data_IF_047814644219
#
_entry.id   IF_047814644219
#
_cell.length_a   1.000
_cell.length_b   1.000
_cell.length_c   1.000
_cell.angle_alpha   90.00
_cell.angle_beta   90.00
_cell.angle_gamma   90.00
#
_symmetry.space_group_name_H-M   'P 1'
#
loop_
_entity.id
_entity.type
_entity.pdbx_description
1 polymer ?
#
# COMPACT_ATOMS: atom_id res chain seq x y z
N UNK A 1 34.15 -13.78 3.60
CA UNK A 1 33.14 -14.93 3.28
C UNK A 1 31.95 -14.57 4.35
N UNK A 2 31.30 -13.70 4.74
CA UNK A 2 30.01 -13.37 5.40
C UNK A 2 28.92 -12.74 4.48
N UNK A 3 28.52 -13.85 3.85
CA UNK A 3 26.98 -13.47 3.53
C UNK A 3 26.23 -13.75 4.40
N UNK A 4 26.00 -12.64 5.23
CA UNK A 4 25.33 -12.40 6.51
C UNK A 4 23.92 -12.27 5.66
N UNK A 5 22.96 -13.44 6.62
CA UNK A 5 21.59 -14.06 6.42
C UNK A 5 21.07 -12.50 6.09
N UNK A 6 20.87 -12.31 4.58
CA UNK A 6 19.50 -11.62 4.22
C UNK A 6 18.36 -12.72 3.93
N UNK A 7 17.74 -12.70 4.72
CA UNK A 7 16.44 -13.27 4.67
C UNK A 7 15.57 -12.09 4.57
N UNK A 8 15.67 -12.00 2.92
CA UNK A 8 15.29 -11.31 1.78
C UNK A 8 13.79 -11.77 1.73
N UNK A 9 12.90 -11.25 3.10
CA UNK A 9 11.36 -11.53 2.76
C UNK A 9 11.03 -10.94 1.93
N UNK A 10 10.79 -11.18 1.12
CA UNK A 10 9.92 -10.87 -0.37
C UNK A 10 8.69 -10.62 -0.28
N UNK A 11 8.96 -9.06 -0.62
CA UNK A 11 7.46 -7.73 0.21
C UNK A 11 6.12 -8.58 -0.68
N UNK A 12 5.07 -8.87 -0.23
CA UNK A 12 3.84 -9.54 -1.08
C UNK A 12 3.01 -8.36 -0.95
N UNK A 13 1.80 -8.49 -1.66
CA UNK A 13 0.72 -7.51 -1.87
C UNK A 13 -0.21 -8.02 -0.03
N UNK A 14 -0.39 -9.04 0.16
CA UNK A 14 -0.68 -9.79 1.01
C UNK A 14 -0.38 -8.98 2.46
N UNK A 15 1.20 -9.25 2.92
CA UNK A 15 1.99 -8.33 3.93
C UNK A 15 1.46 -7.08 3.63
N UNK A 16 1.72 -6.11 2.80
CA UNK A 16 1.19 -4.83 2.27
C UNK A 16 -0.25 -4.43 2.86
N UNK A 17 -1.08 -5.23 2.50
CA UNK A 17 -2.43 -4.70 3.37
C UNK A 17 -2.65 -5.58 4.13
N UNK A 18 -2.29 -5.89 5.05
CA UNK A 18 -2.57 -6.06 6.77
C UNK A 18 -1.54 -5.37 7.35
N UNK A 19 0.07 -4.86 6.55
CA UNK A 19 0.40 -3.93 7.41
C UNK A 19 -0.44 -2.83 7.92
N UNK A 20 -0.87 -2.11 6.38
CA UNK A 20 -0.94 -0.87 6.30
C UNK A 20 -2.79 -0.87 6.96
N UNK A 21 -3.68 -2.34 6.75
CA UNK A 21 -4.67 -2.01 8.34
C UNK A 21 -4.41 -2.01 9.71
N UNK A 22 -3.81 -2.91 9.82
CA UNK A 22 -3.43 -2.69 11.37
C UNK A 22 -2.69 -1.50 11.52
N UNK A 23 -2.29 -0.53 10.91
CA UNK A 23 -1.36 0.72 11.26
C UNK A 23 -2.45 1.50 11.50
N UNK A 24 -3.84 1.62 10.49
CA UNK A 24 -4.87 2.20 10.69
C UNK A 24 -6.10 2.03 11.49
N UNK A 25 -6.13 0.67 12.16
CA UNK A 25 -6.89 -0.35 13.03
C UNK A 25 -8.31 -0.71 12.18
N UNK A 26 -7.81 -0.56 10.80
CA UNK A 26 -8.72 -1.32 9.89
C UNK A 26 -8.82 -2.81 9.62
N UNK A 27 -10.11 -3.74 9.12
CA UNK A 27 -9.55 -4.77 9.20
C UNK A 27 -8.71 -4.71 7.06
N UNK A 28 -8.56 -6.07 7.40
CA UNK A 28 -7.96 -6.32 6.16
C UNK A 28 -8.71 -6.53 4.55
N UNK A 29 -9.99 -6.88 5.47
CA UNK A 29 -11.28 -6.51 4.28
C UNK A 29 -11.46 -5.33 4.08
N UNK A 30 -11.52 -4.31 4.57
CA UNK A 30 -11.50 -3.23 4.56
C UNK A 30 -10.86 -2.84 3.11
N UNK A 31 -9.58 -2.93 2.82
CA UNK A 31 -8.70 -2.79 2.23
C UNK A 31 -9.48 -3.57 0.00
N UNK A 32 -10.19 -4.49 0.02
CA UNK A 32 -10.64 -5.17 -0.56
C UNK A 32 -11.86 -4.88 -0.81
N UNK A 33 -12.77 -3.97 0.29
CA UNK A 33 -14.37 -3.11 0.47
C UNK A 33 -14.57 -2.42 -0.63
N UNK A 34 -16.15 -2.53 -1.39
CA UNK A 34 -16.14 -1.17 -2.47
C UNK A 34 -16.76 0.31 -1.82
N UNK A 35 -16.31 -0.36 -0.13
CA UNK A 35 -16.71 1.05 0.53
C UNK A 35 -15.63 2.53 0.18
N UNK A 36 -16.16 3.32 0.08
CA UNK A 36 -15.30 4.60 0.05
C UNK A 36 -15.33 5.87 0.95
N UNK A 37 -15.69 5.54 2.10
CA UNK A 37 -15.64 6.61 2.62
C UNK A 37 -13.78 6.51 3.42
N UNK A 38 -13.94 7.86 3.36
CA UNK A 38 -12.30 8.69 3.72
C UNK A 38 -11.26 7.94 4.75
N UNK A 39 -11.88 7.46 5.73
CA UNK A 39 -11.26 6.51 6.64
C UNK A 39 -10.70 4.94 6.27
N UNK A 40 -11.61 5.12 4.93
CA UNK A 40 -11.07 3.20 4.72
C UNK A 40 -10.15 3.79 2.93
N UNK A 41 -10.67 4.81 2.14
CA UNK A 41 -10.60 5.26 0.81
C UNK A 41 -8.72 5.17 0.95
N UNK A 42 -8.43 6.25 2.00
CA UNK A 42 -7.26 6.84 1.90
C UNK A 42 -6.16 5.54 1.81
N UNK A 43 -6.05 5.25 3.38
CA UNK A 43 -5.17 3.84 3.87
C UNK A 43 -5.48 2.97 2.42
N UNK A 44 -6.52 2.22 1.61
CA UNK A 44 -6.53 1.64 0.86
C UNK A 44 -5.42 2.22 -0.45
N UNK A 45 -5.15 3.23 -0.85
CA UNK A 45 -5.14 4.38 -1.37
C UNK A 45 -3.48 4.59 -1.87
N UNK A 46 -3.10 4.56 -0.27
CA UNK A 46 -1.42 4.38 0.32
C UNK A 46 -0.97 2.77 0.26
N UNK A 47 -2.46 2.11 0.84
CA UNK A 47 -1.49 0.42 0.53
C UNK A 47 -1.13 0.04 -1.23
N UNK A 48 -1.96 0.60 -2.10
CA UNK A 48 -1.94 0.48 -3.31
C UNK A 48 -0.52 0.88 -4.27
N UNK A 49 -0.09 2.51 -3.25
CA UNK A 49 1.33 2.98 -3.78
C UNK A 49 2.34 2.53 -3.19
N UNK A 50 1.87 1.76 -2.34
CA UNK A 50 3.14 0.97 -1.66
C UNK A 50 3.47 -0.52 -2.50
N UNK A 51 2.18 -1.20 -2.52
CA UNK A 51 2.22 -2.38 -3.46
C UNK A 51 3.02 -1.57 -4.79
N UNK A 52 2.87 -1.11 -5.05
CA UNK A 52 3.46 -0.15 -6.83
C UNK A 52 4.69 -0.02 -6.71
N UNK A 53 5.18 0.11 -5.66
CA UNK A 53 6.65 0.61 -5.01
C UNK A 53 7.57 -0.41 -4.71
N UNK A 54 6.97 -1.42 -3.92
CA UNK A 54 7.69 -2.07 -3.14
C UNK A 54 7.43 -3.49 -3.88
N UNK A 55 7.06 -4.13 -4.85
CA UNK A 55 6.47 -5.14 -5.57
C UNK A 55 6.50 -4.62 -7.32
N UNK A 56 6.79 -5.74 -8.06
CA UNK A 56 7.29 -6.33 -9.67
C UNK A 56 5.51 -6.44 -9.77
N UNK A 57 4.54 -6.10 -9.28
CA UNK A 57 3.39 -6.51 -9.71
C UNK A 57 2.96 -5.21 -10.57
N UNK A 58 2.00 -5.54 -12.21
CA UNK A 58 1.13 -4.90 -12.68
C UNK A 58 0.33 -3.98 -11.81
N UNK A 59 0.01 -2.97 -12.50
CA UNK A 59 -1.25 -1.99 -12.51
C UNK A 59 -2.83 -3.29 -12.43
N UNK A 60 -3.24 -3.85 -13.21
CA UNK A 60 -4.34 -4.72 -13.33
C UNK A 60 -3.81 -6.05 -11.73
N UNK A 61 -2.63 -6.44 -12.04
CA UNK A 61 -2.69 -7.60 -10.41
C UNK A 61 -2.63 -6.68 -9.50
N UNK A 62 -2.34 -5.94 -9.37
CA UNK A 62 -2.11 -4.80 -7.99
C UNK A 62 -3.80 -4.94 -8.13
N UNK A 63 -4.88 -4.07 -8.86
CA UNK A 63 -6.15 -3.86 -9.07
C UNK A 63 -6.71 -5.26 -8.53
N UNK A 64 -6.27 -6.45 -8.78
CA UNK A 64 -7.36 -7.93 -8.66
C UNK A 64 -7.19 -7.64 -7.10
N UNK A 65 -5.87 -7.69 -6.54
CA UNK A 65 -5.33 -7.96 -4.99
C UNK A 65 -6.44 -6.83 -4.30
N UNK A 66 -6.75 -6.29 -4.98
CA UNK A 66 -7.60 -4.66 -4.41
C UNK A 66 -9.30 -4.90 -4.51
N UNK A 67 -9.56 -6.93 -5.12
CA UNK A 67 -11.49 -6.91 -4.75
C UNK A 67 -11.71 -6.25 -6.26
N UNK A 68 -10.78 -6.59 -7.15
CA UNK A 68 -11.18 -6.61 -8.59
C UNK A 68 -11.02 -5.13 -9.13
N UNK A 69 -10.42 -4.11 -8.69
CA UNK A 69 -10.30 -3.08 -9.53
C UNK A 69 -9.74 -2.65 -10.43
N UNK A 70 -10.31 -1.67 -11.57
CA UNK A 70 -9.60 -1.28 -12.89
C UNK A 70 -8.04 -0.85 -12.52
N UNK A 71 -7.33 -1.50 -13.15
CA UNK A 71 -5.83 -0.37 -13.27
C UNK A 71 -5.90 0.71 -12.88
N UNK A 72 -6.11 1.68 -13.70
CA UNK A 72 -6.83 3.12 -13.32
C UNK A 72 -7.18 3.23 -11.92
N UNK A 73 -7.89 2.88 -11.70
CA UNK A 73 -7.77 2.85 -10.17
C UNK A 73 -6.53 2.77 -9.32
N UNK A 74 -5.91 2.16 -9.44
CA UNK A 74 -4.61 2.05 -8.91
C UNK A 74 -3.77 3.04 -9.26
N UNK A 75 -3.51 3.56 -10.70
CA UNK A 75 -2.68 4.52 -11.35
C UNK A 75 -3.42 5.71 -10.23
N UNK A 76 -4.73 6.28 -10.67
CA UNK A 76 -5.66 7.18 -9.75
C UNK A 76 -4.96 7.04 -8.24
N UNK A 77 -4.62 6.05 -7.91
CA UNK A 77 -4.59 5.71 -5.91
C UNK A 77 -2.81 6.17 -6.01
N UNK A 78 -2.09 5.79 -6.47
CA UNK A 78 -0.70 6.45 -6.92
C UNK A 78 -0.36 7.63 -6.93
N UNK A 79 -1.23 8.10 -7.89
CA UNK A 79 -1.30 9.80 -8.56
C UNK A 79 -1.29 10.44 -7.03
N UNK A 80 -2.69 10.24 -6.38
CA UNK A 80 -3.35 10.90 -5.43
C UNK A 80 -2.34 10.57 -4.27
N UNK A 81 -2.14 9.72 -4.03
CA UNK A 81 -1.15 9.57 -2.64
C UNK A 81 0.38 10.49 -3.26
N UNK A 82 0.80 10.81 -4.42
CA UNK A 82 1.94 11.17 -4.50
C UNK A 82 1.68 12.80 -4.38
N UNK A 83 0.63 13.16 -4.70
CA UNK A 83 0.03 14.77 -4.54
C UNK A 83 -0.30 15.23 -3.13
N UNK A 84 -0.71 13.72 -2.18
CA UNK A 84 -1.19 14.15 -0.69
C UNK A 84 -0.24 14.26 -0.23
N UNK A 85 1.42 13.36 -0.47
CA UNK A 85 3.12 13.24 0.51
C UNK A 85 3.26 14.76 0.06
N UNK A 86 2.87 15.51 -0.63
CA UNK A 86 3.78 16.87 -0.95
C UNK A 86 2.69 17.74 -0.13
N UNK A 87 1.32 17.71 -0.08
CA UNK A 87 0.48 18.54 0.27
C UNK A 87 -0.01 18.13 1.76
N UNK A 88 0.51 17.23 2.47
CA UNK A 88 0.31 17.26 3.74
C UNK A 88 1.33 16.31 4.73
N UNK A 89 2.36 16.76 5.23
CA UNK A 89 2.96 16.49 6.08
C UNK A 89 2.86 15.15 7.09
N UNK A 90 1.58 14.79 7.52
CA UNK A 90 0.82 13.82 8.18
C UNK A 90 1.02 12.58 7.97
N UNK A 91 0.79 13.00 6.21
CA UNK A 91 0.25 11.41 5.36
C UNK A 91 1.96 10.95 4.99
N UNK A 92 3.03 12.12 4.48
CA UNK A 92 4.05 11.78 4.29
C UNK A 92 4.69 11.21 5.28
N UNK A 93 4.43 11.36 6.64
CA UNK A 93 5.11 10.80 7.91
C UNK A 93 4.63 9.15 7.84
N UNK A 94 3.31 9.19 7.70
CA UNK A 94 2.60 7.85 7.99
C UNK A 94 3.24 7.16 6.42
N UNK A 95 2.74 7.49 5.35
CA UNK A 95 4.08 6.63 3.92
C UNK A 95 5.23 6.24 4.47
N UNK A 96 6.05 7.59 4.94
CA UNK A 96 7.64 6.95 4.99
C UNK A 96 7.31 5.88 6.11
N UNK A 97 7.03 5.89 7.11
CA UNK A 97 6.91 4.67 8.67
C UNK A 97 6.22 3.28 8.13
N UNK A 98 5.31 3.76 7.12
CA UNK A 98 4.87 2.29 6.39
C UNK A 98 6.09 1.46 5.78
N UNK A 99 6.68 2.57 4.54
CA UNK A 99 7.36 2.36 3.69
C UNK A 99 8.65 1.04 4.58
N UNK A 100 9.14 1.80 5.17
CA UNK A 100 10.27 1.15 6.08
C UNK A 100 9.91 0.16 6.90
N UNK A 101 8.73 -0.24 7.33
CA UNK A 101 8.12 -1.46 8.10
C UNK A 101 7.89 -2.25 6.94
N UNK A 102 7.68 -2.07 5.82
CA UNK A 102 7.68 -3.08 4.57
C UNK A 102 8.69 -3.50 4.26
N UNK A 103 9.58 -2.73 4.57
CA UNK A 103 11.27 -2.71 3.60
C UNK A 103 12.25 -3.55 4.77
N UNK A 104 12.09 -3.67 6.24
CA UNK A 104 12.52 -4.31 7.05
C UNK A 104 12.62 -5.43 7.67
#
# INVERSE_FOLDING_TARGET
RDLLAVHDRMVTIDNIQKTVAQYYKLRVADMVSKRRTRSIARPRQISMALAKELTNHSLPEIGDAFGGRDHTTVMHACRKVAELRENNTTINEEYTVLLRTLSS
#
